data_IF_677163622419
#
_entry.id   IF_677163622419
#
_cell.length_a   1.000
_cell.length_b   1.000
_cell.length_c   1.000
_cell.angle_alpha   90.00
_cell.angle_beta   90.00
_cell.angle_gamma   90.00
#
_symmetry.space_group_name_H-M   'P 1'
#
loop_
_entity.id
_entity.type
_entity.pdbx_description
1 polymer ?
#
# COMPACT_ATOMS: atom_id res chain seq x y z
N UNK A 1 -19.30 6.72 -10.47
CA UNK A 1 -18.91 7.84 -11.11
C UNK A 1 -17.55 7.40 -11.59
N UNK A 2 -17.78 7.74 -12.80
CA UNK A 2 -17.04 7.35 -14.10
C UNK A 2 -15.80 8.62 -14.14
N UNK A 3 -14.72 8.50 -13.64
CA UNK A 3 -13.40 9.48 -13.93
C UNK A 3 -13.57 9.23 -15.55
N UNK A 4 -13.80 10.31 -16.20
CA UNK A 4 -13.61 10.47 -17.69
C UNK A 4 -12.02 10.94 -17.91
N UNK A 5 -11.51 9.87 -18.64
CA UNK A 5 -9.95 9.95 -19.44
C UNK A 5 -9.08 10.86 -19.63
N UNK A 6 -9.37 12.53 -19.37
CA UNK A 6 -8.96 13.90 -19.33
C UNK A 6 -8.82 14.64 -18.03
N UNK A 7 -9.24 13.96 -16.70
CA UNK A 7 -8.66 15.07 -15.91
C UNK A 7 -7.61 14.18 -15.10
N UNK A 8 -6.88 13.40 -15.32
CA UNK A 8 -6.00 12.77 -14.57
C UNK A 8 -4.34 13.45 -15.08
N UNK A 9 -3.60 13.72 -14.24
CA UNK A 9 -2.39 13.77 -14.76
C UNK A 9 -1.79 12.63 -16.21
N UNK A 10 -1.07 12.95 -16.91
CA UNK A 10 -0.88 12.13 -18.02
C UNK A 10 -0.56 10.72 -17.88
N UNK A 11 0.65 10.69 -16.44
CA UNK A 11 1.50 9.31 -15.89
C UNK A 11 0.24 8.60 -14.54
N UNK A 12 -1.05 9.15 -14.63
CA UNK A 12 -2.28 8.80 -13.39
C UNK A 12 -3.21 8.26 -14.29
N UNK A 13 -3.56 6.64 -14.02
CA UNK A 13 -4.51 5.92 -14.72
C UNK A 13 -5.54 6.14 -13.76
N UNK A 14 -6.42 5.49 -14.61
CA UNK A 14 -8.06 5.85 -13.55
C UNK A 14 -8.54 5.05 -12.87
N UNK A 15 -7.77 3.71 -12.57
CA UNK A 15 -7.88 2.84 -11.56
C UNK A 15 -6.66 2.80 -10.60
N UNK A 16 -6.02 3.88 -10.26
CA UNK A 16 -5.13 4.02 -9.73
C UNK A 16 -5.94 5.35 -8.57
N UNK A 17 -6.76 6.23 -8.92
CA UNK A 17 -7.48 7.08 -8.21
C UNK A 17 -8.10 6.51 -7.28
N UNK A 18 -8.25 6.79 -5.57
CA UNK A 18 -8.49 6.28 -4.16
C UNK A 18 -7.39 5.12 -4.17
N UNK A 19 -6.98 4.63 -5.03
CA UNK A 19 -5.92 3.29 -4.27
C UNK A 19 -4.53 4.12 -3.53
N UNK A 20 -4.09 5.30 -4.71
CA UNK A 20 -2.53 5.95 -4.22
C UNK A 20 -2.67 7.42 -4.32
N UNK A 21 -3.47 7.59 -5.73
CA UNK A 21 -2.87 9.32 -6.39
C UNK A 21 -4.11 10.22 -5.51
N UNK A 22 -4.92 9.75 -5.00
CA UNK A 22 -5.92 10.82 -4.11
C UNK A 22 -5.47 10.44 -2.82
N UNK A 23 -4.64 9.53 -2.18
CA UNK A 23 -3.74 9.55 -0.96
C UNK A 23 -2.74 10.59 -0.61
N UNK A 24 -2.92 11.58 0.79
CA UNK A 24 -2.09 11.97 0.91
C UNK A 24 -0.72 11.67 0.63
N UNK A 25 -0.10 10.92 0.77
CA UNK A 25 1.57 10.68 0.57
C UNK A 25 1.45 9.74 -0.70
N UNK A 26 0.03 9.93 -1.78
CA UNK A 26 0.44 9.29 -3.13
C UNK A 26 0.77 7.87 -2.99
N UNK A 27 1.81 7.34 -3.89
CA UNK A 27 2.48 6.19 -4.26
C UNK A 27 3.57 6.05 -2.99
N UNK A 28 3.98 6.84 -2.03
CA UNK A 28 5.13 6.68 -0.94
C UNK A 28 4.73 6.00 -0.15
N UNK A 29 4.79 4.82 -0.01
CA UNK A 29 5.30 4.14 1.04
C UNK A 29 6.38 3.40 1.58
N UNK A 30 6.38 4.41 2.87
CA UNK A 30 8.02 4.46 3.64
C UNK A 30 7.69 2.87 4.58
N UNK A 31 8.83 2.05 4.07
CA UNK A 31 8.43 0.70 5.19
C UNK A 31 10.27 0.81 6.10
N UNK A 32 10.72 1.66 6.00
CA UNK A 32 11.94 1.40 7.01
C UNK A 32 11.59 2.01 8.55
N UNK A 33 11.35 1.12 9.65
CA UNK A 33 10.93 1.32 10.82
C UNK A 33 11.62 2.18 11.69
N UNK A 34 13.21 2.56 11.38
CA UNK A 34 13.52 3.74 11.86
C UNK A 34 13.06 5.20 11.14
N UNK A 35 12.70 5.04 10.31
CA UNK A 35 11.72 6.29 9.62
C UNK A 35 9.87 6.10 10.44
N UNK A 36 9.66 4.93 11.21
CA UNK A 36 8.35 5.44 11.91
C UNK A 36 7.54 3.87 10.96
N UNK A 37 7.81 3.89 10.01
CA UNK A 37 6.87 2.55 9.27
C UNK A 37 6.74 1.24 10.52
N UNK A 38 5.61 1.00 10.79
CA UNK A 38 5.62 -0.33 11.83
C UNK A 38 4.98 -1.62 10.90
N UNK A 39 5.60 -2.97 10.29
CA UNK A 39 5.12 -3.70 9.69
C UNK A 39 4.83 -4.97 10.97
N UNK A 40 3.25 -5.57 10.54
CA UNK A 40 2.82 -6.53 11.28
C UNK A 40 3.65 -7.51 10.50
N UNK A 41 3.62 -8.84 11.64
CA UNK A 41 4.26 -9.97 11.56
C UNK A 41 4.25 -10.87 10.51
N UNK A 42 4.97 -11.18 9.74
CA UNK A 42 4.71 -11.81 8.95
C UNK A 42 4.25 -13.69 9.37
N UNK A 43 3.26 -14.17 9.26
CA UNK A 43 3.37 -15.86 9.83
C UNK A 43 3.68 -16.40 8.98
N UNK A 44 5.44 -16.66 8.60
CA UNK A 44 6.17 -17.35 7.72
C UNK A 44 7.54 -17.56 9.06
N UNK A 45 7.44 -18.65 9.59
CA UNK A 45 8.93 -19.05 10.37
C UNK A 45 10.17 -19.24 9.03
N UNK A 46 11.27 -18.75 9.73
CA UNK A 46 12.68 -19.05 9.56
C UNK A 46 12.93 -19.73 8.02
N UNK A 47 13.92 -18.39 7.91
CA UNK A 47 15.34 -19.37 7.21
C UNK A 47 15.98 -18.03 6.36
N UNK A 48 17.53 -18.00 6.17
CA UNK A 48 18.23 -16.78 6.40
C UNK A 48 18.96 -16.19 4.81
N UNK A 49 18.96 -14.61 4.75
CA UNK A 49 19.94 -14.12 4.32
C UNK A 49 19.92 -12.64 4.48
N UNK A 50 20.68 -11.81 5.03
CA UNK A 50 20.49 -10.83 6.01
C UNK A 50 21.27 -9.51 5.44
N UNK A 51 21.83 -9.53 4.05
CA UNK A 51 22.14 -8.28 3.89
C UNK A 51 22.03 -7.30 2.12
N UNK A 52 22.59 -8.10 1.49
CA UNK A 52 22.11 -7.00 0.16
C UNK A 52 20.35 -7.38 0.01
N UNK A 53 19.62 -8.55 0.13
CA UNK A 53 18.11 -8.17 0.31
C UNK A 53 17.29 -6.68 0.93
N UNK A 54 17.96 -6.29 1.94
CA UNK A 54 17.38 -5.24 2.40
C UNK A 54 17.30 -3.99 2.09
N UNK A 55 18.20 -3.62 0.88
CA UNK A 55 18.06 -2.36 0.20
C UNK A 55 16.79 -2.65 -0.71
N UNK A 56 16.33 -3.46 -1.22
CA UNK A 56 15.55 -3.88 -2.34
C UNK A 56 13.79 -4.06 -1.26
N UNK A 57 14.23 -4.68 -0.37
CA UNK A 57 12.88 -5.02 0.84
C UNK A 57 12.15 -3.43 1.20
N UNK A 58 13.29 -2.82 1.87
CA UNK A 58 13.26 -1.77 2.36
C UNK A 58 11.97 -0.62 1.78
N UNK A 59 11.58 -0.86 0.60
CA UNK A 59 10.84 0.10 -0.28
C UNK A 59 9.99 -0.97 -0.89
N UNK A 60 9.78 -2.43 -1.09
CA UNK A 60 8.60 -3.20 -1.34
C UNK A 60 8.99 -4.17 -0.51
N UNK A 61 8.02 -4.15 0.34
CA UNK A 61 8.15 -5.30 1.45
C UNK A 61 6.73 -6.43 0.81
N UNK A 62 7.59 -7.42 0.81
CA UNK A 62 6.46 -8.76 0.98
C UNK A 62 6.57 -9.52 2.10
N UNK A 63 7.63 -8.74 2.93
CA UNK A 63 7.39 -9.52 4.36
C UNK A 63 6.53 -9.29 5.29
N UNK A 64 5.63 -8.41 5.00
CA UNK A 64 4.28 -8.35 5.88
C UNK A 64 2.98 -8.16 4.98
N UNK A 65 2.15 -8.24 5.03
CA UNK A 65 0.66 -8.46 4.63
C UNK A 65 0.19 -7.09 4.87
N UNK A 66 0.04 -6.21 5.66
CA UNK A 66 -0.33 -5.01 5.72
C UNK A 66 0.72 -4.24 6.93
N UNK A 67 0.33 -2.65 7.18
CA UNK A 67 1.30 -2.45 8.30
C UNK A 67 1.07 -0.91 8.22
N UNK A 68 1.58 -0.07 9.60
CA UNK A 68 1.29 1.48 9.13
C UNK A 68 2.58 2.06 8.45
N UNK A 69 2.39 3.21 7.50
CA UNK A 69 3.54 3.76 6.85
C UNK A 69 2.82 5.46 7.44
N UNK A 70 4.32 5.95 7.48
CA UNK A 70 3.63 7.74 8.32
C UNK A 70 2.24 7.79 8.09
N UNK A 71 1.95 7.38 9.26
CA UNK A 71 0.66 7.59 10.14
C UNK A 71 -0.58 6.87 9.08
N UNK A 72 -0.30 6.06 8.47
CA UNK A 72 -1.38 6.17 7.58
C UNK A 72 -1.44 4.23 6.88
N UNK A 73 -2.67 3.30 7.44
CA UNK A 73 -2.72 1.83 7.18
C UNK A 73 -2.45 1.36 5.85
N UNK A 74 -2.02 0.73 5.63
CA UNK A 74 -1.42 0.19 3.91
C UNK A 74 -2.05 -1.78 4.27
N UNK A 75 -1.90 -2.36 2.98
CA UNK A 75 -1.97 -3.76 2.96
C UNK A 75 -1.35 -3.87 1.55
N UNK A 76 -1.59 -5.20 1.28
CA UNK A 76 -0.86 -5.96 0.04
C UNK A 76 -2.17 -5.88 -0.61
N UNK A 77 -2.46 -6.47 -1.82
CA UNK A 77 -3.67 -6.23 -2.68
C UNK A 77 -3.43 -6.76 -3.81
N UNK A 78 -2.09 -7.53 -3.70
CA UNK A 78 -1.67 -8.36 -5.53
C UNK A 78 -0.62 -9.62 -4.87
N UNK A 79 -0.26 -10.30 -5.90
CA UNK A 79 0.79 -11.19 -5.66
C UNK A 79 1.81 -10.75 -6.07
N UNK A 80 2.67 -9.69 -6.67
CA UNK A 80 3.95 -9.25 -7.01
C UNK A 80 4.14 -8.10 -5.95
N UNK A 81 3.97 -8.13 -5.06
CA UNK A 81 4.06 -6.27 -4.19
C UNK A 81 2.96 -5.42 -4.51
N UNK A 82 2.23 -5.55 -4.99
CA UNK A 82 0.61 -4.47 -5.33
C UNK A 82 0.40 -4.34 -3.93
N UNK A 83 0.15 -3.06 -3.69
CA UNK A 83 -0.34 -2.35 -1.84
C UNK A 83 -1.55 -1.58 -2.32
N UNK A 84 -2.11 -0.99 -1.59
CA UNK A 84 -2.65 0.05 -1.35
C UNK A 84 -2.90 0.43 -0.25
N UNK A 85 -3.41 2.16 -0.32
CA UNK A 85 -3.74 2.98 1.41
C UNK A 85 -5.01 2.49 1.54
N UNK A 86 -5.63 2.27 2.50
CA UNK A 86 -6.30 1.38 3.22
C UNK A 86 -7.71 3.03 3.91
N UNK A 87 -8.96 2.51 3.78
CA UNK A 87 -9.86 3.41 4.13
C UNK A 87 -11.18 2.74 4.92
N UNK A 88 -11.93 3.34 5.62
CA UNK A 88 -13.18 2.91 6.28
C UNK A 88 -14.62 2.41 5.46
N UNK A 89 -15.49 1.82 5.86
CA UNK A 89 -16.41 2.17 4.86
C UNK A 89 -15.91 1.44 3.19
N UNK A 90 -15.28 0.00 3.33
CA UNK A 90 -14.47 -0.76 1.97
C UNK A 90 -14.00 0.21 0.97
N UNK A 91 -13.10 1.17 1.61
CA UNK A 91 -12.11 1.74 1.28
C UNK A 91 -12.60 3.18 0.01
N UNK A 92 -13.84 3.71 0.65
CA UNK A 92 -14.71 4.76 0.22
C UNK A 92 -14.69 5.78 1.40
N UNK A 93 -14.14 5.66 2.19
CA UNK A 93 -14.61 6.37 3.90
C UNK A 93 -13.18 6.93 3.57
N UNK A 94 -13.11 8.35 4.92
CA UNK A 94 -11.75 8.50 4.98
C UNK A 94 -10.54 7.68 5.09
N UNK A 95 -9.60 7.80 4.90
CA UNK A 95 -7.83 7.24 4.84
C UNK A 95 -7.79 6.85 6.63
N UNK A 96 -7.75 5.34 6.55
CA UNK A 96 -7.43 4.75 7.70
C UNK A 96 -5.97 5.20 8.17
N UNK A 97 -5.70 6.19 9.56
CA UNK A 97 -4.77 6.54 10.64
C UNK A 97 -3.87 5.35 11.10
N UNK A 98 -2.46 5.29 11.55
CA UNK A 98 -2.12 4.39 12.48
C UNK A 98 -1.17 5.29 13.28
N UNK A 99 -0.76 4.67 14.43
CA UNK A 99 0.35 4.85 15.11
C UNK A 99 0.91 3.32 15.45
N UNK A 100 0.64 2.20 14.94
CA UNK A 100 1.79 1.26 14.94
C UNK A 100 0.82 0.05 14.05
N UNK A 101 1.47 -0.69 13.55
CA UNK A 101 0.82 -1.98 11.93
C UNK A 101 -0.60 -2.53 13.25
N UNK A 102 -0.66 -2.72 14.29
CA UNK A 102 -1.25 -3.37 15.45
C UNK A 102 -3.11 -2.26 15.26
N UNK A 103 -3.16 -1.06 14.69
CA UNK A 103 -3.97 0.30 14.32
C UNK A 103 -4.37 -0.71 13.22
N UNK A 104 -3.88 -1.21 12.70
CA UNK A 104 -4.32 -1.59 11.10
C UNK A 104 -4.50 -2.73 10.83
N UNK A 105 -5.63 -3.73 10.16
CA UNK A 105 -5.79 -5.16 9.73
C UNK A 105 -6.35 -5.24 8.38
N UNK A 106 -6.95 -6.42 8.14
CA UNK A 106 -6.82 -6.79 6.91
C UNK A 106 -8.86 -6.90 6.49
N UNK A 107 -9.20 -6.53 7.79
CA UNK A 107 -10.81 -6.81 7.22
C UNK A 107 -11.04 -5.76 5.79
N UNK A 108 -12.12 -5.72 4.75
CA UNK A 108 -11.94 -5.01 4.33
C UNK A 108 -13.44 -3.57 4.40
N UNK A 109 -13.87 -3.96 5.45
CA UNK A 109 -14.63 -2.75 6.36
C UNK A 109 -13.94 -1.75 6.67
N UNK A 110 -13.59 -2.05 7.25
CA UNK A 110 -12.62 -1.24 8.29
C UNK A 110 -11.16 -0.60 7.57
N UNK A 111 -10.32 -1.58 6.77
CA UNK A 111 -9.34 -1.22 6.12
C UNK A 111 -9.32 -1.94 4.55
N UNK A 112 -10.60 -1.23 3.77
CA UNK A 112 -10.94 -1.39 2.69
C UNK A 112 -9.67 -0.88 1.47
N UNK A 113 -9.52 -1.54 0.52
CA UNK A 113 -8.64 -0.68 -0.84
C UNK A 113 -9.65 0.09 -1.52
N UNK A 114 -9.40 0.99 -2.16
CA UNK A 114 -10.05 1.63 -3.00
C UNK A 114 -11.00 1.07 -3.89
N UNK A 115 -11.95 1.73 -4.18
CA UNK A 115 -13.34 0.41 -4.75
C UNK A 115 -12.87 -0.43 -5.81
N UNK A 116 -12.03 -0.15 -6.87
CA UNK A 116 -11.60 -0.78 -7.89
C UNK A 116 -10.96 -2.19 -7.87
N UNK A 117 -9.66 -2.50 -6.65
CA UNK A 117 -9.54 -3.29 -6.22
C UNK A 117 -9.79 -4.45 -5.39
N UNK A 118 -10.89 -4.80 -4.77
CA UNK A 118 -11.55 -5.69 -4.45
C UNK A 118 -11.78 -6.53 -5.85
N UNK A 119 -13.03 -5.69 -6.78
CA UNK A 119 -13.58 -6.41 -8.42
C UNK A 119 -12.46 -6.35 -9.21
N UNK A 120 -11.33 -6.29 -9.53
CA UNK A 120 -10.08 -6.09 -9.89
C UNK A 120 -8.86 -6.02 -9.35
N UNK A 121 -8.51 -7.27 -8.73
CA UNK A 121 -7.34 -7.34 -8.19
C UNK A 121 -6.01 -6.78 -8.87
N UNK A 122 -6.14 -7.22 -10.45
CA UNK A 122 -5.46 -6.37 -11.19
C UNK A 122 -4.90 -5.15 -11.13
N UNK A 123 -6.42 -4.15 -10.77
CA UNK A 123 -6.25 -2.74 -10.99
C UNK A 123 -5.93 -2.10 -9.55
N UNK A 124 -5.26 -3.34 -8.45
CA UNK A 124 -4.30 -2.87 -7.42
C UNK A 124 -3.02 -2.55 -7.86
N UNK A 125 -2.45 -1.52 -8.41
CA UNK A 125 -1.49 -1.04 -8.78
C UNK A 125 -0.29 0.23 -8.43
N UNK A 126 -0.82 0.27 -6.60
CA UNK A 126 0.02 1.15 -6.06
C UNK A 126 1.89 -0.09 -6.13
N UNK A 127 2.54 0.18 -6.86
CA UNK A 127 3.43 -0.25 -7.02
C UNK A 127 4.56 0.10 -6.00
N UNK A 128 5.72 -0.11 -5.38
CA UNK A 128 6.83 0.61 -5.10
C UNK A 128 7.78 0.26 -6.19
N UNK A 129 7.96 2.20 -6.67
CA UNK A 129 8.56 2.43 -7.90
C UNK A 129 10.02 2.12 -7.65
N UNK A 130 10.59 1.24 -8.49
CA UNK A 130 12.23 1.38 -8.24
C UNK A 130 12.45 2.62 -8.45
N UNK A 131 13.30 3.38 -7.32
CA UNK A 131 14.05 4.38 -7.83
C UNK A 131 15.10 4.17 -8.52
N UNK A 132 14.85 4.07 -10.42
CA UNK A 132 16.42 4.18 -11.30
C UNK A 132 16.32 5.52 -10.79
N UNK A 133 17.04 5.98 -9.95
CA UNK A 133 17.97 7.22 -10.47
C UNK A 133 18.37 7.03 -11.68
N UNK A 134 17.93 7.53 -13.17
CA UNK A 134 18.69 7.75 -14.10
C UNK A 134 19.95 8.98 -14.23
#
# INVERSE_FOLDING_TARGET
MDIAPGDLPEAVQPWEVRLCVDHPLGHDRELDPEKGASLAPSVKEEGPSLVSKRLFEKKCSFSAEYGCSKRYCWKQCGKNGEWCWTAVSGGTGPWRGCHSWQDCGMDDIDYGCGRNCKKHPEDCKCRCEPTIEH
#
